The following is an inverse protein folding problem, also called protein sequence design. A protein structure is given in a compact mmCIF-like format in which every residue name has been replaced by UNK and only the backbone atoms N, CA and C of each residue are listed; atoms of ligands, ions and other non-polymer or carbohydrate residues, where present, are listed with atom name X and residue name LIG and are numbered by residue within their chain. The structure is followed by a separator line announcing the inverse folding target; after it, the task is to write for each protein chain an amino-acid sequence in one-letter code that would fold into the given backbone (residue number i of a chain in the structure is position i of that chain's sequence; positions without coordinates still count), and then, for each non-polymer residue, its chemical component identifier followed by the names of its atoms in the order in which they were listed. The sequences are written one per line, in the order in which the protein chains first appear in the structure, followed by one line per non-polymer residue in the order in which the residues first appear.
data_IF_501510728697
#
_entry.id   IF_501510728697
#
_cell.length_a   1.000
_cell.length_b   1.000
_cell.length_c   1.000
_cell.angle_alpha   90.00
_cell.angle_beta   90.00
_cell.angle_gamma   90.00
#
_symmetry.space_group_name_H-M   'P 1'
#
loop_
_entity.id
_entity.type
_entity.pdbx_description
1 polymer ?
#
# COMPACT_ATOMS: atom_id res chain seq x y z
N UNK A 1 -8.40 -10.54 -5.23
CA UNK A 1 -7.18 -9.41 -6.12
C UNK A 1 -8.12 -8.19 -5.44
N UNK A 2 -7.16 -6.83 -5.02
CA UNK A 2 -8.25 -5.85 -4.57
C UNK A 2 -7.23 -4.76 -5.37
N UNK A 3 -8.20 -4.00 -6.13
CA UNK A 3 -8.14 -3.10 -6.43
C UNK A 3 -8.05 -1.78 -5.91
N UNK A 4 -6.85 -0.43 -6.03
CA UNK A 4 -7.20 0.95 -5.87
C UNK A 4 -7.52 1.59 -7.45
N UNK A 5 -8.32 3.00 -6.49
CA UNK A 5 -8.53 3.73 -7.43
C UNK A 5 -7.96 5.69 -6.91
N UNK A 6 -7.46 6.23 -7.97
CA UNK A 6 -6.39 7.04 -7.05
C UNK A 6 -6.87 8.65 -7.75
N UNK A 7 -7.06 9.53 -7.39
CA UNK A 7 -7.56 10.72 -8.15
C UNK A 7 -6.48 11.56 -8.52
N UNK A 8 -5.76 12.71 -9.20
CA UNK A 8 -4.93 13.20 -9.44
C UNK A 8 -4.34 14.56 -9.00
N UNK A 9 -4.73 14.23 -7.63
CA UNK A 9 -4.63 15.17 -6.57
C UNK A 9 -3.48 15.26 -5.53
N UNK A 10 -2.24 16.30 -5.74
CA UNK A 10 -0.85 16.17 -4.70
C UNK A 10 -1.12 15.91 -3.60
N UNK A 11 -1.09 15.26 -2.39
CA UNK A 11 -1.69 14.23 -2.09
C UNK A 11 -2.70 13.16 -1.70
N UNK A 12 -1.93 12.17 -1.35
CA UNK A 12 -2.75 10.56 -1.55
C UNK A 12 -2.42 9.88 0.04
N UNK A 13 -3.18 9.46 0.72
CA UNK A 13 -3.28 8.91 1.84
C UNK A 13 -3.65 7.53 1.63
N UNK A 14 -2.79 6.62 2.00
CA UNK A 14 -2.90 4.87 1.99
C UNK A 14 -3.73 4.71 3.86
N UNK A 15 -5.18 3.95 3.34
CA UNK A 15 -5.96 3.79 4.23
C UNK A 15 -6.07 1.86 4.42
N UNK A 16 -5.04 0.99 4.95
CA UNK A 16 -4.42 0.01 5.31
C UNK A 16 -5.54 -0.83 6.12
N UNK A 17 -6.73 -1.65 6.04
CA UNK A 17 -7.42 -2.14 6.58
C UNK A 17 -6.71 -3.95 6.55
N UNK A 18 -6.77 -4.08 7.56
CA UNK A 18 -6.13 -5.76 8.05
C UNK A 18 -7.25 -6.56 8.10
N UNK A 19 -6.75 -7.56 7.91
CA UNK A 19 -8.20 -9.03 8.15
C UNK A 19 -9.01 -9.00 9.42
N UNK A 20 -7.76 -8.68 10.84
CA UNK A 20 -8.03 -8.79 11.98
C UNK A 20 -7.52 -8.10 12.57
N UNK A 21 -7.10 -6.65 12.09
CA UNK A 21 -6.40 -6.26 13.02
C UNK A 21 -6.95 -4.56 13.05
N UNK A 22 -6.20 -3.71 14.20
CA UNK A 22 -6.36 -2.15 13.58
C UNK A 22 -6.40 -1.78 11.87
N UNK A 23 -7.09 -0.53 11.71
CA UNK A 23 -6.69 -0.14 10.19
C UNK A 23 -5.12 1.36 10.72
N UNK A 24 -4.77 1.00 9.70
CA UNK A 24 -3.32 1.41 9.91
C UNK A 24 -3.02 2.38 8.40
N UNK A 25 -3.15 3.82 8.83
CA UNK A 25 -3.12 5.25 8.02
C UNK A 25 -1.77 5.39 7.88
N UNK A 26 -1.29 5.73 6.11
CA UNK A 26 -0.11 5.99 6.11
C UNK A 26 -0.39 7.48 5.20
N UNK A 27 0.00 8.71 5.57
CA UNK A 27 -0.42 10.14 5.44
C UNK A 27 0.47 10.54 4.69
N UNK A 28 0.18 11.66 3.28
CA UNK A 28 1.56 11.88 2.45
C UNK A 28 2.24 10.63 1.79
N UNK A 29 1.81 9.76 1.45
CA UNK A 29 1.94 8.61 0.95
C UNK A 29 3.11 8.87 -0.31
N UNK A 30 4.67 8.94 -0.48
CA UNK A 30 5.39 9.22 -1.49
C UNK A 30 5.79 7.60 -2.32
N UNK A 31 5.65 6.27 -1.67
CA UNK A 31 5.83 5.22 -2.25
C UNK A 31 5.19 3.95 -1.42
N UNK A 32 5.04 2.93 -2.40
CA UNK A 32 4.74 1.80 -2.25
C UNK A 32 5.73 0.63 -2.76
N UNK A 33 6.45 -0.33 -1.93
CA UNK A 33 7.38 -1.03 -2.58
C UNK A 33 6.85 -2.36 -1.54
N UNK A 34 6.89 -3.05 -2.78
CA UNK A 34 6.57 -4.79 -2.48
C UNK A 34 7.42 -5.35 -2.79
N UNK A 35 7.88 -6.69 -2.08
CA UNK A 35 8.89 -8.08 -1.86
C UNK A 35 7.70 -9.16 -2.52
N UNK A 36 8.63 -10.04 -3.11
CA UNK A 36 7.99 -11.62 -3.19
C UNK A 36 9.42 -12.13 -3.32
N UNK A 37 9.05 -13.17 -2.14
CA UNK A 37 10.73 -14.24 -1.83
C UNK A 37 12.04 -13.05 -2.01
N UNK A 38 12.99 -13.84 -2.50
CA UNK A 38 14.18 -13.41 -2.39
C UNK A 38 14.91 -12.49 -4.05
N UNK A 39 13.56 -12.34 -4.63
CA UNK A 39 13.58 -11.74 -6.13
C UNK A 39 13.51 -10.39 -5.63
N UNK A 40 13.20 -9.06 -6.78
CA UNK A 40 13.87 -8.15 -6.85
C UNK A 40 12.45 -7.34 -6.44
N UNK A 41 12.69 -6.20 -5.45
CA UNK A 41 11.90 -4.90 -5.05
C UNK A 41 11.80 -4.06 -6.55
N UNK A 42 9.73 -4.10 -5.90
CA UNK A 42 9.39 -3.36 -6.94
C UNK A 42 8.85 -2.06 -5.75
N UNK A 43 8.69 -1.14 -6.85
CA UNK A 43 8.67 0.58 -5.97
C UNK A 43 7.74 1.22 -6.82
N UNK A 44 6.51 1.69 -6.09
CA UNK A 44 5.50 2.28 -7.08
C UNK A 44 5.32 3.87 -6.27
N UNK A 45 5.36 4.78 -7.51
CA UNK A 45 5.23 6.54 -7.15
C UNK A 45 3.62 6.51 -7.63
N UNK A 46 3.03 5.77 -8.79
CA UNK A 46 2.14 6.41 -9.21
C UNK A 46 1.19 5.46 -9.08
N UNK A 47 0.21 6.39 -8.29
CA UNK A 47 -0.80 5.56 -7.56
C UNK A 47 -2.25 4.86 -8.37
N UNK A 48 -2.51 5.66 -9.41
CA UNK A 48 -3.67 5.51 -10.62
C UNK A 48 -4.07 4.20 -10.74
N UNK A 49 -3.18 3.57 -10.50
CA UNK A 49 -3.80 1.76 -10.53
C UNK A 49 -2.72 1.15 -9.61
N UNK A 50 -2.71 0.77 -8.69
CA UNK A 50 -2.16 -0.31 -7.59
C UNK A 50 -2.99 -1.56 -7.59
N UNK A 51 -2.25 -2.67 -7.61
CA UNK A 51 -2.44 -4.10 -7.28
C UNK A 51 -1.72 -4.52 -6.08
N UNK A 52 -2.72 -5.04 -5.15
CA UNK A 52 -2.41 -5.55 -3.64
C UNK A 52 -2.58 -7.44 -4.04
N UNK A 53 -1.23 -8.39 -3.51
CA UNK A 53 -1.76 -10.10 -3.63
C UNK A 53 -0.62 -10.06 -2.81
N UNK A 54 -0.36 -11.45 -2.48
CA UNK A 54 0.30 -12.26 -1.47
C UNK A 54 2.26 -11.91 -1.77
N UNK A 55 2.39 -10.78 -1.11
CA UNK A 55 3.65 -10.47 -1.18
C UNK A 55 3.69 -9.33 0.07
N UNK A 56 5.02 -9.25 0.37
CA UNK A 56 5.20 -8.05 1.60
C UNK A 56 5.35 -6.88 1.17
N UNK A 57 4.54 -5.44 1.55
CA UNK A 57 4.47 -4.36 1.50
C UNK A 57 4.89 -3.46 2.51
N UNK A 58 6.02 -2.29 1.89
CA UNK A 58 6.28 -1.34 2.74
C UNK A 58 5.71 0.06 2.15
N UNK A 59 4.71 0.66 2.78
CA UNK A 59 4.02 2.14 2.21
C UNK A 59 4.95 3.04 3.13
N UNK A 60 5.63 4.03 2.84
CA UNK A 60 6.08 4.96 3.34
C UNK A 60 5.45 6.74 2.60
N UNK A 61 5.38 7.30 3.76
CA UNK A 61 4.43 8.85 3.60
C UNK A 61 5.49 9.38 4.83
N UNK A 62 4.60 10.48 5.50
CA UNK A 62 5.09 11.05 7.04
C UNK A 62 5.34 10.12 7.65
N UNK A 63 4.58 8.21 7.82
CA UNK A 63 4.65 7.08 8.73
C UNK A 63 5.35 6.06 7.79
N UNK A 64 5.67 5.22 7.96
CA UNK A 64 6.27 3.96 7.75
C UNK A 64 5.67 2.74 8.17
N UNK A 65 4.82 1.97 6.98
CA UNK A 65 3.88 1.28 7.60
C UNK A 65 4.93 -0.76 6.79
N UNK A 66 5.44 -1.41 7.46
CA UNK A 66 5.41 -2.63 6.97
C UNK A 66 4.13 -3.81 7.21
N UNK A 67 3.81 -4.33 6.03
CA UNK A 67 3.14 -5.10 6.55
C UNK A 67 2.71 -6.31 5.65
N UNK A 68 2.34 -7.82 5.97
CA UNK A 68 2.99 -8.63 4.92
C UNK A 68 0.98 -9.09 4.23
N UNK A 69 1.64 -8.72 2.89
CA UNK A 69 0.11 -8.65 1.93
C UNK A 69 -1.28 -9.42 2.27
N UNK A 70 -0.40 -11.24 2.87
CA UNK A 70 -1.79 -11.89 3.06
C UNK A 70 -2.47 -11.73 4.36
N UNK A 71 -2.32 -10.31 5.47
CA UNK A 71 -2.89 -9.80 6.05
C UNK A 71 -3.71 -8.15 6.10
N UNK A 72 -3.20 -8.12 4.80
CA UNK A 72 -4.25 -7.11 3.97
C UNK A 72 -5.85 -7.44 3.86
N UNK A 73 -6.89 -7.10 4.00
CA UNK A 73 -8.08 -7.43 3.85
C UNK A 73 -8.46 -6.20 2.14
N UNK A 74 -7.70 -5.14 2.46
CA UNK A 74 -8.02 -3.77 1.60
C UNK A 74 -7.12 -2.64 2.22
N UNK A 75 -6.75 -2.03 1.04
CA UNK A 75 -6.27 -0.55 0.86
C UNK A 75 -7.54 0.73 -0.12
N UNK A 76 -7.14 1.58 0.52
CA UNK A 76 -8.01 2.68 0.02
C UNK A 76 -6.88 3.82 -0.54
N UNK A 77 -6.84 4.10 -1.19
CA UNK A 77 -5.93 5.57 -1.51
C UNK A 77 -6.78 6.87 -1.76
N UNK A 78 -6.83 8.01 -0.65
CA UNK A 78 -7.36 8.76 -0.82
C UNK A 78 -6.92 10.04 -0.77
#
# INVERSE_FOLDING_TARGET
MIYCFGREENIVNAYIYIKNGPQLIVTNLKSIKSKQGNTSISETTDFSACFFGHKNYIFTGDNTVSIDGDNIAAVELR
#
